data_IF_923157255868
#
_entry.id   IF_923157255868
#
_cell.length_a   1.000
_cell.length_b   1.000
_cell.length_c   1.000
_cell.angle_alpha   90.00
_cell.angle_beta   90.00
_cell.angle_gamma   90.00
#
_symmetry.space_group_name_H-M   'P 1'
#
loop_
_entity.id
_entity.type
_entity.pdbx_description
1 polymer ?
#
# COMPACT_ATOMS: atom_id res chain seq x y z
N UNK A 1 1.05 7.59 -8.50
CA UNK A 1 0.05 7.14 -8.66
C UNK A 1 -0.42 8.74 -8.45
N UNK A 2 -0.16 9.71 -7.59
CA UNK A 2 -0.96 11.10 -7.96
C UNK A 2 -1.52 11.51 -9.48
N UNK A 3 -0.47 11.35 -10.30
CA UNK A 3 -0.88 12.17 -11.44
C UNK A 3 -2.34 11.34 -11.89
N UNK A 4 -2.53 10.13 -12.05
CA UNK A 4 -3.25 9.49 -12.53
C UNK A 4 -5.00 9.03 -11.68
N UNK A 5 -4.63 9.75 -10.69
CA UNK A 5 -5.64 9.97 -9.33
C UNK A 5 -6.27 11.47 -10.01
N UNK A 6 -5.22 11.82 -10.13
CA UNK A 6 -5.83 13.34 -10.58
C UNK A 6 -6.57 13.84 -12.13
N UNK A 7 -6.07 12.67 -13.08
CA UNK A 7 -6.66 12.44 -14.08
C UNK A 7 -7.97 11.70 -14.20
N UNK A 8 -7.91 10.82 -13.48
CA UNK A 8 -9.19 10.27 -13.22
C UNK A 8 -10.71 11.06 -12.74
N UNK A 9 -9.93 12.16 -11.75
CA UNK A 9 -11.28 12.55 -10.80
C UNK A 9 -11.41 13.85 -12.30
N UNK A 10 -10.80 14.78 -12.89
CA UNK A 10 -10.67 15.42 -14.19
C UNK A 10 -11.24 14.67 -15.09
N UNK A 11 -11.22 13.68 -15.65
CA UNK A 11 -11.69 12.96 -17.27
C UNK A 11 -12.87 12.27 -16.46
N UNK A 12 -12.92 11.82 -15.54
CA UNK A 12 -14.49 10.65 -15.35
C UNK A 12 -14.28 9.42 -15.65
N UNK A 13 -12.91 8.58 -15.19
CA UNK A 13 -12.56 7.51 -16.60
C UNK A 13 -13.58 6.16 -16.23
N UNK A 14 -14.22 5.14 -17.12
CA UNK A 14 -14.26 4.04 -16.75
C UNK A 14 -14.13 3.26 -15.90
N UNK A 15 -14.74 2.38 -14.94
CA UNK A 15 -14.55 1.48 -14.48
C UNK A 15 -13.12 0.50 -14.32
N UNK A 16 -12.82 0.03 -15.19
CA UNK A 16 -11.76 -0.33 -16.15
C UNK A 16 -10.45 -0.27 -16.52
N UNK A 17 -10.54 0.96 -16.03
CA UNK A 17 -9.09 1.85 -15.93
C UNK A 17 -8.69 1.98 -14.71
N UNK A 18 -9.69 2.63 -13.48
CA UNK A 18 -9.68 2.36 -12.48
C UNK A 18 -8.80 1.06 -11.65
N UNK A 19 -9.10 0.00 -12.33
CA UNK A 19 -8.17 -1.45 -12.49
C UNK A 19 -7.08 -1.55 -13.13
N UNK A 20 -7.48 -1.12 -14.19
CA UNK A 20 -5.59 -1.35 -15.24
C UNK A 20 -4.69 -0.08 -14.88
N UNK A 21 -5.06 1.56 -14.73
CA UNK A 21 -4.20 2.43 -14.11
C UNK A 21 -3.03 2.21 -13.10
N UNK A 22 -4.01 1.63 -12.14
CA UNK A 22 -3.01 1.44 -10.73
C UNK A 22 -2.02 0.57 -11.14
N UNK A 23 -2.55 -0.90 -11.61
CA UNK A 23 -1.66 -1.76 -12.00
C UNK A 23 -0.34 -1.46 -13.12
N UNK A 24 -0.21 -0.44 -13.65
CA UNK A 24 0.42 -0.20 -14.61
C UNK A 24 1.22 0.76 -13.74
N UNK A 25 0.95 1.48 -12.89
CA UNK A 25 1.34 2.67 -11.94
C UNK A 25 2.07 1.65 -11.01
N UNK A 26 1.88 0.66 -10.46
CA UNK A 26 3.00 -0.02 -9.48
C UNK A 26 4.07 -1.00 -10.16
N UNK A 27 4.21 -0.77 -11.51
CA UNK A 27 5.12 -1.78 -11.97
C UNK A 27 6.57 -1.22 -11.94
N UNK A 28 6.63 -0.24 -11.26
CA UNK A 28 7.90 0.63 -10.79
C UNK A 28 8.08 -0.25 -9.35
N UNK A 29 7.65 0.01 -8.78
CA UNK A 29 7.93 -1.39 -7.12
C UNK A 29 8.49 -2.34 -8.11
N UNK A 30 7.14 -3.51 -8.41
CA UNK A 30 7.24 -4.61 -8.61
C UNK A 30 9.12 -5.01 -9.43
N UNK A 31 9.39 -3.60 -10.52
CA UNK A 31 10.81 -3.85 -11.00
C UNK A 31 11.71 -3.37 -9.93
N UNK A 32 11.26 -2.92 -8.84
CA UNK A 32 12.43 -2.18 -7.56
C UNK A 32 13.10 -4.02 -6.84
N UNK A 33 11.49 -4.46 -6.78
CA UNK A 33 10.99 -5.30 -6.24
C UNK A 33 12.03 -7.25 -6.46
N UNK A 34 12.01 -6.94 -7.73
CA UNK A 34 12.64 -7.91 -8.78
C UNK A 34 13.98 -8.54 -8.80
N UNK A 35 14.64 -6.66 -8.86
CA UNK A 35 16.15 -6.59 -8.93
C UNK A 35 16.54 -6.41 -7.41
N UNK A 36 15.95 -6.41 -6.42
CA UNK A 36 16.77 -5.65 -5.17
C UNK A 36 16.62 -7.15 -4.17
N UNK A 37 15.70 -7.30 -4.21
CA UNK A 37 15.28 -8.42 -3.06
C UNK A 37 14.44 -9.91 -3.18
N UNK A 38 13.60 -10.14 -4.54
CA UNK A 38 13.48 -10.87 -5.35
C UNK A 38 12.60 -12.35 -4.13
N UNK A 39 12.31 -12.21 -3.02
CA UNK A 39 12.38 -13.09 -2.13
C UNK A 39 10.74 -13.76 -2.33
N UNK A 40 10.03 -14.17 -3.49
CA UNK A 40 8.78 -14.96 -3.68
C UNK A 40 8.11 -15.77 -2.78
N UNK A 41 9.26 -16.20 -1.39
CA UNK A 41 8.58 -17.15 -0.44
C UNK A 41 8.21 -16.40 0.49
N UNK A 42 6.58 -17.05 1.29
CA UNK A 42 5.97 -16.63 1.58
C UNK A 42 5.38 -17.32 3.05
N UNK A 43 5.76 -16.99 3.99
CA UNK A 43 5.41 -17.79 5.64
C UNK A 43 3.85 -18.14 5.44
N UNK A 44 3.36 -19.15 5.08
CA UNK A 44 2.03 -19.77 5.23
C UNK A 44 1.68 -19.71 6.77
N UNK A 45 -0.06 -18.30 6.66
CA UNK A 45 -0.89 -18.63 7.93
C UNK A 45 -0.86 -19.76 8.64
N UNK A 46 -0.99 -19.31 10.39
CA UNK A 46 -1.52 -20.99 11.07
C UNK A 46 -2.44 -21.75 10.35
N UNK A 47 -3.55 -21.05 9.92
CA UNK A 47 -4.88 -22.42 9.42
C UNK A 47 -4.32 -22.77 8.37
N UNK A 48 -3.43 -22.53 7.16
CA UNK A 48 -3.11 -23.01 5.93
C UNK A 48 -1.91 -24.21 6.47
N UNK A 49 -1.25 -23.93 7.18
CA UNK A 49 -0.10 -24.70 7.36
C UNK A 49 -0.02 -26.36 7.12
N UNK A 50 -1.03 -26.93 7.80
CA UNK A 50 -1.13 -28.08 7.37
C UNK A 50 -1.66 -28.82 6.19
N UNK A 51 -1.74 -27.61 5.38
CA UNK A 51 -2.63 -28.08 3.64
C UNK A 51 -1.03 -27.65 2.78
N UNK A 52 -0.39 -26.52 3.20
CA UNK A 52 0.64 -25.76 2.55
C UNK A 52 2.00 -26.11 2.83
N UNK A 53 2.33 -26.73 4.02
CA UNK A 53 3.50 -26.19 4.56
C UNK A 53 3.58 -25.06 5.77
N UNK A 54 5.16 -24.73 5.85
CA UNK A 54 5.46 -23.55 6.58
C UNK A 54 6.02 -22.27 5.32
N UNK A 55 6.42 -22.60 4.60
CA UNK A 55 7.12 -21.60 3.41
C UNK A 55 6.66 -22.52 2.28
N UNK A 56 5.90 -21.11 1.34
CA UNK A 56 5.24 -21.15 0.31
C UNK A 56 5.97 -20.48 -0.86
N UNK A 57 6.66 -20.57 -2.04
CA UNK A 57 6.69 -20.06 -2.71
C UNK A 57 5.87 -20.08 -4.14
N UNK A 58 5.64 -18.90 -3.88
CA UNK A 58 4.65 -18.75 -5.03
C UNK A 58 5.15 -17.80 -6.51
N UNK A 59 6.71 -17.43 -6.70
CA UNK A 59 7.18 -17.18 -7.80
C UNK A 59 6.41 -16.03 -8.50
N UNK A 60 5.82 -15.96 -9.64
CA UNK A 60 4.86 -15.51 -10.37
C UNK A 60 3.55 -15.02 -9.87
N UNK A 61 3.01 -15.66 -9.12
CA UNK A 61 1.64 -15.51 -8.19
C UNK A 61 1.83 -14.25 -6.79
N UNK A 62 3.38 -13.95 -6.48
CA UNK A 62 3.69 -12.93 -5.50
C UNK A 62 3.72 -12.11 -6.44
N UNK A 63 4.13 -11.58 -7.61
CA UNK A 63 4.06 -10.03 -8.01
C UNK A 63 2.87 -9.84 -8.67
N UNK A 64 1.58 -10.88 -8.69
CA UNK A 64 0.60 -10.48 -9.04
C UNK A 64 0.00 -10.25 -8.32
N UNK A 65 0.37 -10.81 -7.16
CA UNK A 65 -0.39 -10.14 -5.46
C UNK A 65 0.27 -9.13 -5.55
N UNK A 66 1.35 -8.55 -5.31
CA UNK A 66 1.69 -7.04 -5.16
C UNK A 66 1.26 -6.18 -6.04
N UNK A 67 0.89 -6.25 -7.19
CA UNK A 67 0.08 -5.32 -8.34
C UNK A 67 -1.16 -5.40 -8.06
N UNK A 68 -1.89 -6.19 -7.24
CA UNK A 68 -3.41 -6.16 -6.85
C UNK A 68 -3.11 -5.70 -5.66
N UNK A 69 -2.11 -5.76 -4.79
CA UNK A 69 -2.03 -4.90 -3.78
C UNK A 69 -1.92 -3.03 -3.62
N UNK A 70 -1.76 -2.80 -4.50
CA UNK A 70 -1.87 -1.70 -4.87
C UNK A 70 -3.23 -0.99 -5.55
N UNK A 71 -3.67 -1.94 -6.23
CA UNK A 71 -5.19 -1.78 -6.72
C UNK A 71 -6.15 -1.61 -5.81
N UNK A 72 -5.97 -2.36 -4.82
CA UNK A 72 -6.91 -2.99 -3.94
C UNK A 72 -6.95 -1.57 -2.28
N UNK A 73 -5.47 -1.25 -2.52
CA UNK A 73 -5.82 -0.10 -1.60
C UNK A 73 -6.37 1.31 -2.13
N UNK A 74 -6.00 1.20 -3.51
CA UNK A 74 -6.50 2.87 -3.94
C UNK A 74 -7.49 2.74 -3.78
N UNK A 75 -8.40 1.73 -4.39
CA UNK A 75 -9.95 1.54 -5.00
C UNK A 75 -10.30 1.39 -3.15
N UNK A 76 -9.97 0.77 -2.37
CA UNK A 76 -11.00 0.27 -1.12
C UNK A 76 -11.00 1.33 -0.30
N UNK A 77 -9.82 2.68 -0.29
CA UNK A 77 -10.56 3.89 0.49
C UNK A 77 -11.13 4.50 -0.59
N UNK A 78 -10.97 4.63 -1.68
CA UNK A 78 -12.21 5.50 -2.38
C UNK A 78 -14.06 5.09 -2.54
N UNK A 79 -13.52 3.94 -2.35
CA UNK A 79 -15.26 3.38 -2.08
C UNK A 79 -15.88 3.49 -0.32
N UNK A 80 -14.95 3.50 0.66
CA UNK A 80 -15.01 3.85 1.79
C UNK A 80 -14.99 5.79 1.98
N UNK A 81 -15.96 6.33 1.44
CA UNK A 81 -15.81 7.69 0.89
C UNK A 81 -16.89 8.14 1.32
N UNK A 82 -17.17 9.59 1.38
CA UNK A 82 -18.39 10.42 0.95
C UNK A 82 -19.13 11.24 2.61
N UNK A 83 -18.07 11.31 3.15
CA UNK A 83 -18.68 12.14 4.63
C UNK A 83 -17.17 12.75 4.75
N UNK A 84 -17.52 14.13 5.21
CA UNK A 84 -16.35 14.87 5.45
C UNK A 84 -15.64 14.32 6.61
N UNK A 85 -13.91 14.38 5.95
CA UNK A 85 -13.13 14.14 6.56
C UNK A 85 -13.15 12.52 6.76
N UNK A 86 -13.70 11.49 6.07
CA UNK A 86 -13.45 10.10 6.24
C UNK A 86 -12.30 9.46 5.42
N UNK A 87 -11.99 9.98 4.51
CA UNK A 87 -10.98 9.49 3.28
C UNK A 87 -9.69 9.76 3.57
N UNK A 88 -9.55 11.04 4.33
CA UNK A 88 -8.13 11.91 4.97
C UNK A 88 -7.37 11.15 6.36
N UNK A 89 -9.38 10.98 7.00
CA UNK A 89 -8.98 10.20 8.52
C UNK A 89 -8.30 9.29 8.43
N UNK A 90 -9.20 8.09 7.79
CA UNK A 90 -9.14 6.97 7.87
C UNK A 90 -7.53 6.80 7.36
N UNK A 91 -7.46 7.59 6.01
CA UNK A 91 -5.39 7.30 5.99
C UNK A 91 -5.14 8.24 6.96
N UNK A 92 -4.97 8.97 7.66
CA UNK A 92 -4.49 9.50 8.99
C UNK A 92 -4.07 8.32 10.08
N UNK A 93 -5.36 7.97 10.26
CA UNK A 93 -5.36 6.36 11.66
C UNK A 93 -4.43 5.59 10.87
N UNK A 94 -4.44 4.79 9.40
CA UNK A 94 -3.61 3.97 9.01
C UNK A 94 -2.06 4.20 9.25
N UNK A 95 -1.51 5.79 8.54
CA UNK A 95 -0.09 6.00 8.55
C UNK A 95 0.37 5.66 10.22
N UNK A 96 -0.45 6.50 10.93
CA UNK A 96 0.14 6.66 12.33
C UNK A 96 0.16 5.41 12.89
N UNK A 97 -0.61 4.32 12.27
CA UNK A 97 -0.61 3.08 12.87
C UNK A 97 0.91 2.30 12.27
N UNK A 98 1.36 2.68 10.81
CA UNK A 98 2.21 2.31 10.32
C UNK A 98 3.56 3.03 11.01
N UNK A 99 3.66 4.31 10.92
CA UNK A 99 4.54 4.56 12.08
C UNK A 99 4.87 4.24 13.43
N UNK A 100 3.79 4.01 14.45
CA UNK A 100 4.26 3.52 15.58
C UNK A 100 4.71 1.91 15.16
N UNK A 101 4.33 1.71 14.81
CA UNK A 101 5.10 0.50 14.11
C UNK A 101 6.30 0.17 14.20
N UNK A 102 6.51 1.08 12.64
CA UNK A 102 8.08 1.06 12.42
C UNK A 102 8.82 1.64 13.36
N UNK A 103 8.47 2.33 14.27
CA UNK A 103 9.26 3.41 15.60
C UNK A 103 9.80 1.91 16.59
N UNK A 104 8.31 0.81 16.60
CA UNK A 104 8.66 -0.12 17.79
C UNK A 104 10.09 -1.03 17.10
N UNK A 105 9.69 -1.43 15.88
CA UNK A 105 10.51 -2.42 15.57
C UNK A 105 11.73 -1.64 14.74
N UNK A 106 12.32 -0.83 15.35
CA UNK A 106 13.36 0.00 14.65
C UNK A 106 14.54 -0.47 15.57
N UNK A 107 14.71 -0.89 16.61
CA UNK A 107 15.17 -1.80 17.43
C UNK A 107 15.40 -3.24 17.03
N UNK A 108 14.99 -3.51 15.97
CA UNK A 108 14.63 -4.88 15.58
C UNK A 108 15.54 -5.39 14.92
N UNK A 109 15.58 -6.51 13.98
CA UNK A 109 16.33 -7.04 12.98
C UNK A 109 15.94 -6.34 11.36
N UNK A 110 15.07 -5.87 10.96
CA UNK A 110 14.90 -5.27 10.19
C UNK A 110 14.56 -3.79 9.76
N UNK A 111 15.54 -3.11 10.68
CA UNK A 111 15.32 -1.52 10.76
C UNK A 111 15.58 -1.07 9.74
N UNK A 112 16.57 -1.20 8.54
CA UNK A 112 16.44 -0.80 7.07
C UNK A 112 15.39 -0.45 6.46
N UNK A 113 14.31 -1.43 6.48
CA UNK A 113 13.14 -1.70 6.39
C UNK A 113 12.26 -0.73 6.75
N UNK A 114 12.08 -0.25 8.38
CA UNK A 114 11.72 0.57 9.09
C UNK A 114 11.88 1.73 8.85
N UNK A 115 13.03 1.85 8.80
CA UNK A 115 13.77 3.69 8.41
C UNK A 115 12.90 4.12 7.01
N UNK A 116 13.06 3.25 5.69
CA UNK A 116 12.81 3.26 4.61
C UNK A 116 10.78 3.61 4.39
N UNK A 117 10.46 2.81 5.46
CA UNK A 117 9.44 3.20 5.45
C UNK A 117 8.88 4.81 6.20
N UNK A 118 9.39 4.75 7.40
CA UNK A 118 9.38 6.23 7.83
C UNK A 118 9.46 7.41 6.82
N UNK A 119 10.47 6.98 6.15
CA UNK A 119 10.72 8.22 4.75
C UNK A 119 9.57 8.67 4.29
N UNK A 120 8.75 7.73 4.02
CA UNK A 120 7.49 7.96 3.15
C UNK A 120 6.10 8.16 4.38
N UNK A 121 6.15 7.63 5.55
CA UNK A 121 5.20 7.53 6.17
C UNK A 121 4.91 8.95 7.14
N UNK A 122 6.28 9.75 7.25
CA UNK A 122 6.24 10.69 8.05
C UNK A 122 5.79 12.44 7.41
N UNK A 123 5.87 12.80 6.16
CA UNK A 123 5.62 13.53 5.39
C UNK A 123 3.96 12.94 4.87
N UNK A 124 3.56 11.85 4.45
CA UNK A 124 2.52 11.42 4.32
C UNK A 124 1.18 11.76 5.24
N UNK A 125 1.89 11.20 6.53
CA UNK A 125 1.02 11.81 7.39
C UNK A 125 1.04 13.29 7.93
N UNK A 126 1.74 14.30 7.52
CA UNK A 126 1.66 15.99 7.40
C UNK A 126 0.99 16.21 6.60
N UNK A 127 1.48 16.10 5.46
CA UNK A 127 0.59 16.57 4.44
C UNK A 127 -1.16 16.03 4.21
N UNK A 128 -1.56 15.13 5.08
CA UNK A 128 -2.99 14.54 4.90
C UNK A 128 -3.26 15.25 6.18
N UNK A 129 -2.55 15.48 7.32
CA UNK A 129 -3.21 16.09 8.02
C UNK A 129 -3.81 17.79 8.02
N UNK A 130 -2.66 18.11 7.04
CA UNK A 130 -3.04 19.68 6.95
C UNK A 130 -4.17 19.75 5.58
N UNK A 131 -4.75 18.36 5.02
CA UNK A 131 -5.63 18.31 3.74
C UNK A 131 -6.92 17.87 5.00
N UNK A 132 -6.83 17.45 5.88
CA UNK A 132 -7.91 17.04 6.61
C UNK A 132 -8.28 18.08 7.53
N UNK A 133 -7.50 19.52 8.38
CA UNK A 133 -7.45 20.60 8.69
C UNK A 133 -8.42 21.38 7.57
N UNK A 134 -8.96 20.91 6.28
CA UNK A 134 -9.63 21.94 5.64
C UNK A 134 -10.62 20.76 5.13
N UNK A 135 -10.45 19.75 5.55
CA UNK A 135 -11.72 18.92 4.98
C UNK A 135 -12.60 18.36 5.85
N UNK A 136 -12.41 18.60 7.12
CA UNK A 136 -12.99 17.53 8.27
C UNK A 136 -14.55 18.95 8.78
#
# INVERSE_FOLDING_TARGET
>A
MIFLGFADDVLNLQWRHKLLLPTAASLPLLMVYFTNFGNTTIVVPKPFRPILGLHLDLGILYYVYMGLLAVFCTNAINILAGINGLEAGQSLVISASIIIFNLVELEGDCRDDHVFSLYFMIPFFFTTLGLLYHNW
#
